data_IF_155565147073
#
_entry.id   IF_155565147073
#
_cell.length_a   1.000
_cell.length_b   1.000
_cell.length_c   1.000
_cell.angle_alpha   90.00
_cell.angle_beta   90.00
_cell.angle_gamma   90.00
#
_symmetry.space_group_name_H-M   'P 1'
#
loop_
_entity.id
_entity.type
_entity.pdbx_description
1 polymer ?
#
# COMPACT_ATOMS: atom_id res chain seq x y z
N UNK A 1 -27.99 16.19 -29.44
CA UNK A 1 -26.36 15.74 -29.45
C UNK A 1 -26.26 15.21 -27.84
N UNK A 2 -26.99 14.22 -27.09
CA UNK A 2 -26.48 14.26 -25.81
C UNK A 2 -25.16 13.64 -25.14
N UNK A 3 -24.21 14.27 -25.20
CA UNK A 3 -23.19 14.08 -24.79
C UNK A 3 -23.07 13.14 -23.24
N UNK A 4 -23.35 11.58 -23.29
CA UNK A 4 -23.29 10.99 -21.92
C UNK A 4 -21.83 11.55 -21.09
N UNK A 5 -21.82 11.86 -20.57
CA UNK A 5 -20.72 12.06 -19.30
C UNK A 5 -21.19 11.15 -18.12
N UNK A 6 -21.15 9.86 -19.28
CA UNK A 6 -19.98 8.91 -18.37
C UNK A 6 -18.32 9.58 -18.32
N UNK A 7 -18.36 10.68 -17.40
CA UNK A 7 -17.19 11.13 -16.93
C UNK A 7 -17.02 10.07 -15.55
N UNK A 8 -16.10 9.22 -15.64
CA UNK A 8 -15.68 8.27 -14.78
C UNK A 8 -16.09 8.99 -13.49
N UNK A 9 -16.82 8.60 -12.72
CA UNK A 9 -17.46 8.74 -11.57
C UNK A 9 -16.28 8.02 -10.60
N UNK A 10 -15.28 8.57 -9.93
CA UNK A 10 -14.86 7.97 -9.07
C UNK A 10 -15.44 7.35 -8.13
N UNK A 11 -15.82 6.60 -7.87
CA UNK A 11 -16.38 5.71 -7.06
C UNK A 11 -15.76 6.33 -5.56
N UNK A 12 -16.61 7.28 -5.05
CA UNK A 12 -16.29 7.68 -3.76
C UNK A 12 -16.18 6.52 -2.77
N UNK A 13 -14.88 6.90 -2.44
CA UNK A 13 -14.25 5.80 -0.94
C UNK A 13 -15.14 5.78 0.14
N UNK A 14 -15.55 4.80 0.72
CA UNK A 14 -16.73 4.54 1.55
C UNK A 14 -15.35 4.59 2.74
N UNK A 15 -16.51 4.75 3.72
CA UNK A 15 -15.55 4.34 5.19
C UNK A 15 -15.37 3.09 5.22
N UNK A 16 -16.38 2.24 5.56
CA UNK A 16 -15.54 0.66 5.70
C UNK A 16 -14.44 0.64 4.40
N UNK A 17 -14.41 1.13 3.27
CA UNK A 17 -12.76 0.99 2.69
C UNK A 17 -12.20 1.77 3.24
N UNK A 18 -12.09 2.86 3.72
CA UNK A 18 -10.86 3.73 4.20
C UNK A 18 -10.73 2.62 5.46
N UNK A 19 -11.44 1.91 6.44
CA UNK A 19 -11.18 0.99 7.62
C UNK A 19 -11.05 -0.10 7.20
N UNK A 20 -11.02 -0.79 5.95
CA UNK A 20 -10.59 -2.29 5.19
C UNK A 20 -8.81 -1.78 4.74
N UNK A 21 -9.09 -0.42 4.03
CA UNK A 21 -7.55 0.01 3.56
C UNK A 21 -6.15 0.12 4.64
N UNK A 22 -6.91 0.88 5.50
CA UNK A 22 -6.43 0.91 6.88
C UNK A 22 -5.51 0.10 7.91
N UNK A 23 -6.47 -1.46 7.69
CA UNK A 23 -6.36 -2.84 8.09
C UNK A 23 -5.22 -3.86 7.60
N UNK A 24 -5.48 -3.37 6.31
CA UNK A 24 -4.38 -3.51 5.13
C UNK A 24 -2.88 -3.12 4.77
N UNK A 25 -2.87 -1.55 5.05
CA UNK A 25 -1.31 -1.04 5.39
C UNK A 25 -1.12 -1.42 6.88
N UNK A 26 -1.71 -1.90 7.77
CA UNK A 26 -1.31 -2.22 9.32
C UNK A 26 -0.67 -3.67 9.11
N UNK A 27 -1.58 -4.65 9.17
CA UNK A 27 -1.13 -5.77 8.58
C UNK A 27 0.37 -6.12 7.60
N UNK A 28 0.06 -5.03 6.54
CA UNK A 28 1.35 -4.56 5.86
C UNK A 28 2.88 -4.68 6.74
N UNK A 29 2.52 -3.85 7.40
CA UNK A 29 4.11 -2.75 7.96
C UNK A 29 4.55 -3.63 8.68
N UNK A 30 4.33 -4.67 9.22
CA UNK A 30 5.84 -5.35 10.05
C UNK A 30 6.17 -6.08 8.76
N UNK A 31 5.86 -6.96 8.01
CA UNK A 31 6.38 -7.62 7.18
C UNK A 31 7.62 -6.59 6.26
N UNK A 32 6.98 -5.33 6.42
CA UNK A 32 7.83 -4.14 5.20
C UNK A 32 8.77 -3.54 5.95
N UNK A 33 8.82 -3.86 7.42
CA UNK A 33 10.18 -3.61 8.22
C UNK A 33 11.16 -4.99 8.69
N UNK A 34 10.61 -5.81 8.14
CA UNK A 34 11.27 -7.32 8.03
C UNK A 34 11.99 -7.08 7.03
N UNK A 35 11.61 -6.39 5.53
CA UNK A 35 12.13 -6.64 4.17
C UNK A 35 13.06 -5.47 4.25
N UNK A 36 12.52 -4.44 4.18
CA UNK A 36 13.43 -3.23 4.56
C UNK A 36 14.86 -3.17 5.37
N UNK A 37 14.98 -4.49 6.95
CA UNK A 37 15.98 -4.23 7.62
C UNK A 37 17.14 -5.28 6.53
N UNK A 38 16.31 -6.17 6.51
CA UNK A 38 17.32 -7.32 5.74
C UNK A 38 17.48 -6.74 4.14
N UNK A 39 17.21 -6.32 3.62
CA UNK A 39 17.70 -5.37 2.26
C UNK A 39 18.48 -4.02 2.78
N UNK A 40 18.47 -3.89 3.61
CA UNK A 40 19.38 -2.86 4.52
C UNK A 40 20.87 -2.86 5.05
N UNK A 41 20.79 -4.45 4.96
CA UNK A 41 21.95 -5.25 5.56
C UNK A 41 23.31 -5.62 4.03
N UNK A 42 22.08 -5.46 3.04
CA UNK A 42 22.32 -6.17 1.85
C UNK A 42 23.21 -4.90 0.94
N UNK A 43 22.67 -3.59 0.92
CA UNK A 43 22.55 -2.21 0.02
C UNK A 43 23.65 -1.28 1.05
N UNK A 44 24.74 -1.45 0.50
CA UNK A 44 26.03 0.04 1.22
C UNK A 44 24.85 1.58 0.41
N UNK A 45 23.94 2.03 1.12
CA UNK A 45 23.63 3.09 0.74
C UNK A 45 21.82 2.96 0.81
N UNK A 46 21.49 4.13 0.62
CA UNK A 46 20.07 4.27 0.47
C UNK A 46 18.90 3.05 -0.57
N UNK A 47 18.14 3.04 -0.20
CA UNK A 47 17.25 1.84 -0.49
C UNK A 47 15.92 2.99 -1.35
N UNK A 48 16.13 2.65 -2.87
CA UNK A 48 14.95 3.38 -3.52
C UNK A 48 13.86 2.87 -3.57
N UNK A 49 12.80 4.19 -3.41
CA UNK A 49 11.20 3.23 -3.41
C UNK A 49 10.73 2.73 -4.13
N UNK A 50 10.63 1.54 -3.51
CA UNK A 50 9.90 0.23 -3.93
C UNK A 50 8.27 0.22 -3.65
N UNK A 51 8.52 -0.22 -5.14
CA UNK A 51 6.29 0.04 -5.54
C UNK A 51 6.16 -1.47 -5.59
N UNK A 52 5.50 -2.54 -4.80
CA UNK A 52 4.93 -4.08 -5.25
C UNK A 52 4.29 -3.55 -6.60
N UNK A 53 3.87 -2.79 -7.09
CA UNK A 53 2.85 -2.42 -8.49
C UNK A 53 4.13 -2.41 -9.86
N UNK A 54 5.31 -1.84 -9.59
CA UNK A 54 5.99 -1.18 -10.50
C UNK A 54 7.22 -2.34 -10.40
N UNK A 55 7.60 -3.58 -11.17
CA UNK A 55 8.32 -3.97 -11.13
C UNK A 55 9.81 -3.23 -11.30
N UNK A 56 9.67 -2.32 -12.54
CA UNK A 56 10.86 -1.23 -12.24
C UNK A 56 11.76 -0.99 -11.29
N UNK A 57 10.93 -0.62 -9.86
CA UNK A 57 10.92 -0.39 -8.83
C UNK A 57 12.32 -1.25 -8.06
N UNK A 58 11.67 -2.29 -8.45
CA UNK A 58 12.36 -3.67 -7.65
C UNK A 58 13.68 -3.96 -8.27
N UNK A 59 13.92 -3.53 -9.14
CA UNK A 59 14.73 -3.87 -10.66
C UNK A 59 16.28 -2.92 -10.37
N UNK A 60 15.76 -1.55 -9.71
CA UNK A 60 16.23 -0.80 -9.10
C UNK A 60 17.44 -1.24 -7.93
N UNK A 61 16.75 -1.96 -7.74
CA UNK A 61 18.01 -2.44 -6.02
C UNK A 61 18.94 -3.59 -6.94
N UNK A 62 20.36 -3.33 -6.07
CA UNK A 62 21.24 -3.58 -6.98
C UNK A 62 22.13 -5.06 -6.61
N UNK A 63 21.56 -5.94 -5.81
CA UNK A 63 21.52 -7.06 -5.51
C UNK A 63 20.41 -7.70 -5.86
N UNK A 64 20.78 -8.99 -6.34
CA UNK A 64 19.47 -10.08 -6.84
C UNK A 64 19.07 -10.58 -5.28
N UNK A 65 19.99 -10.79 -4.42
CA UNK A 65 19.10 -11.16 -3.27
C UNK A 65 18.28 -10.40 -2.48
N UNK A 66 18.40 -8.63 -2.30
CA UNK A 66 17.85 -7.69 -2.35
C UNK A 66 16.60 -7.45 -2.71
N UNK A 67 16.51 -7.72 -4.67
CA UNK A 67 15.14 -8.03 -5.03
C UNK A 67 14.40 -9.42 -4.62
N UNK A 68 14.89 -10.68 -4.18
CA UNK A 68 14.61 -11.54 -3.83
C UNK A 68 13.76 -11.12 -2.78
N UNK A 69 14.37 -10.33 -1.74
CA UNK A 69 13.56 -9.84 -0.03
C UNK A 69 12.21 -9.04 -0.47
N UNK A 70 12.93 -7.68 -1.62
CA UNK A 70 11.63 -7.04 -2.02
C UNK A 70 10.56 -8.25 -3.04
N UNK A 71 10.52 -8.83 -3.43
CA UNK A 71 9.49 -10.09 -4.81
C UNK A 71 8.71 -10.29 -3.38
N UNK A 72 9.25 -11.50 -2.45
CA UNK A 72 9.12 -12.10 -1.52
C UNK A 72 7.97 -11.39 -0.30
N UNK A 73 8.08 -9.92 -0.07
CA UNK A 73 7.26 -8.94 0.51
C UNK A 73 6.02 -8.78 0.08
N UNK A 74 6.14 -8.27 -1.88
CA UNK A 74 5.24 -7.79 -2.52
C UNK A 74 4.01 -9.28 -2.59
N UNK A 75 4.58 -10.13 -2.57
CA UNK A 75 3.89 -11.45 -3.08
C UNK A 75 2.91 -11.44 -1.81
N UNK A 76 3.48 -11.67 -0.30
CA UNK A 76 3.26 -11.50 1.01
C UNK A 76 2.11 -10.31 1.33
N UNK A 77 2.54 -9.36 0.83
CA UNK A 77 1.41 -7.76 1.11
C UNK A 77 0.19 -7.95 -0.17
N UNK A 78 0.55 -8.78 -1.19
CA UNK A 78 -0.13 -8.92 -1.93
C UNK A 78 -1.52 -10.18 -1.37
N UNK A 79 -0.99 -11.14 -0.94
CA UNK A 79 -1.77 -12.20 -0.14
C UNK A 79 -2.52 -11.32 1.19
N UNK A 80 -1.79 -10.69 1.99
CA UNK A 80 -3.32 -9.91 2.69
C UNK A 80 -3.90 -8.98 2.60
N UNK A 81 -3.57 -7.75 1.34
CA UNK A 81 -4.30 -7.23 1.20
C UNK A 81 -5.69 -7.86 0.54
N UNK A 82 -5.76 -8.92 0.06
CA UNK A 82 -6.40 -9.57 -0.51
C UNK A 82 -7.80 -10.04 0.64
N UNK A 83 -7.39 -10.17 2.17
CA UNK A 83 -8.36 -10.15 3.23
C UNK A 83 -9.19 -9.30 2.96
N UNK A 84 -9.04 -7.89 2.67
CA UNK A 84 -9.31 -6.97 3.22
C UNK A 84 -10.19 -6.40 2.14
N UNK A 85 -9.61 -5.75 0.68
CA UNK A 85 -9.77 -5.51 -0.15
C UNK A 85 -9.05 -5.83 -1.53
N UNK A 86 -9.53 -5.96 -2.70
CA UNK A 86 -9.04 -5.88 -4.23
C UNK A 86 -7.64 -5.43 -4.48
N UNK A 87 -6.64 -5.74 -5.29
CA UNK A 87 -5.34 -5.35 -5.09
C UNK A 87 -5.56 -4.07 -5.75
N UNK A 88 -6.45 -4.10 -6.98
CA UNK A 88 -7.23 -3.04 -7.72
C UNK A 88 -7.81 -1.91 -6.79
N UNK A 89 -8.44 -2.27 -6.20
CA UNK A 89 -9.23 -1.44 -5.19
C UNK A 89 -8.43 -0.79 -4.03
N UNK A 90 -7.66 -1.55 -3.89
CA UNK A 90 -6.36 -1.06 -2.24
C UNK A 90 -5.46 0.21 -3.39
N UNK A 91 -4.86 -0.26 -4.87
CA UNK A 91 -4.24 0.63 -5.40
C UNK A 91 -4.88 2.16 -5.49
N UNK A 92 -6.31 1.65 -5.94
CA UNK A 92 -6.94 2.63 -6.60
C UNK A 92 -6.90 4.15 -5.53
N UNK A 93 -7.13 3.52 -3.90
CA UNK A 93 -7.65 4.09 -2.94
C UNK A 93 -6.39 4.70 -2.84
N UNK A 94 -4.83 4.42 -2.75
CA UNK A 94 -3.81 4.82 -2.58
C UNK A 94 -3.54 5.87 -3.29
N UNK A 95 -3.82 5.77 -4.79
CA UNK A 95 -3.85 6.92 -5.53
C UNK A 95 -4.27 7.83 -5.70
N UNK A 96 -5.27 7.67 -5.18
CA UNK A 96 -6.97 8.75 -4.75
C UNK A 96 -6.14 9.62 -3.52
N UNK A 97 -5.87 8.90 -2.47
CA UNK A 97 -5.59 9.71 -0.95
C UNK A 97 -3.91 10.56 -1.72
N UNK A 98 -3.31 10.25 -2.39
CA UNK A 98 -2.18 11.06 -2.80
C UNK A 98 -2.77 12.76 -3.78
N UNK A 99 -3.59 12.35 -3.99
CA UNK A 99 -4.32 13.77 -4.69
C UNK A 99 -5.41 14.24 -3.88
N UNK A 100 -6.15 13.59 -2.94
CA UNK A 100 -7.59 13.89 -2.00
C UNK A 100 -7.21 14.15 -0.47
N UNK A 101 -6.69 15.47 0.08
CA UNK A 101 -6.86 15.85 1.17
C UNK A 101 -7.14 14.93 2.50
N UNK A 102 -8.65 15.13 1.92
CA UNK A 102 -9.54 14.57 2.95
C UNK A 102 -9.94 13.22 3.23
N UNK A 103 -9.67 12.68 2.20
CA UNK A 103 -9.40 11.04 2.11
C UNK A 103 -8.07 10.16 2.49
N UNK A 104 -7.12 11.08 2.29
CA UNK A 104 -5.92 11.04 3.34
C UNK A 104 -6.31 11.35 4.61
N UNK A 105 -6.62 12.51 5.46
CA UNK A 105 -7.07 12.39 7.02
C UNK A 105 -7.84 11.23 6.82
N UNK A 106 -8.89 11.01 6.84
CA UNK A 106 -9.78 10.00 7.00
C UNK A 106 -8.95 8.35 7.14
N UNK A 107 -8.19 8.22 6.42
CA UNK A 107 -7.06 6.97 6.87
C UNK A 107 -6.48 7.45 7.67
N UNK A 108 -5.25 8.68 7.15
CA UNK A 108 -5.06 8.79 9.15
C UNK A 108 -5.71 8.53 10.23
N UNK A 109 -6.83 8.93 10.24
CA UNK A 109 -7.70 8.95 11.26
C UNK A 109 -7.97 7.31 11.86
N UNK A 110 -8.22 6.60 10.92
CA UNK A 110 -8.99 5.08 10.80
C UNK A 110 -6.93 3.99 11.65
N UNK A 111 -6.25 4.75 10.43
CA UNK A 111 -4.75 4.28 11.17
C UNK A 111 -4.82 4.56 12.81
N UNK A 112 -5.23 5.33 13.33
CA UNK A 112 -4.76 6.02 14.61
C UNK A 112 -5.69 4.68 15.11
N UNK A 113 -7.19 4.94 14.89
CA UNK A 113 -8.13 4.44 15.53
C UNK A 113 -7.79 2.81 15.65
N UNK A 114 -7.30 2.41 14.63
CA UNK A 114 -7.16 1.25 14.79
C UNK A 114 -5.93 0.32 15.70
N UNK A 115 -4.81 1.40 15.64
CA UNK A 115 -3.37 1.30 16.50
C UNK A 115 -4.33 1.20 18.15
N UNK A 116 -4.62 1.84 18.26
CA UNK A 116 -5.09 2.42 19.80
C UNK A 116 -6.20 0.97 20.29
N UNK A 117 -7.19 0.43 19.39
CA UNK A 117 -8.07 -0.82 19.35
C UNK A 117 -6.78 -1.61 19.69
N UNK A 118 -5.66 -2.14 18.98
CA UNK A 118 -5.01 -3.64 19.33
C UNK A 118 -4.44 -3.15 20.05
N UNK A 119 -3.63 -2.04 21.38
CA UNK A 119 -3.55 -1.88 22.14
C UNK A 119 -4.28 -2.37 23.76
N UNK A 120 -5.52 -2.67 23.32
CA UNK A 120 -6.58 -2.92 24.39
C UNK A 120 -6.54 -4.09 24.80
#
# INVERSE_FOLDING_TARGET
>A
MDFSRAVYAQQAVTEAEVTNYARAVLAMEPLRQVAYNEIKKIVNGNIPDIQCHRSETINQLPSQEARKIANTYCNQALALVNNYLTPSRFNQITRLAEKDGNLRQRIQDALQRQQESSQR
#
